data_IF_608937446166
#
_entry.id   IF_608937446166
#
_cell.length_a   1.000
_cell.length_b   1.000
_cell.length_c   1.000
_cell.angle_alpha   90.00
_cell.angle_beta   90.00
_cell.angle_gamma   90.00
#
_symmetry.space_group_name_H-M   'P 1'
#
loop_
_entity.id
_entity.type
_entity.pdbx_description
1 polymer ?
#
# COMPACT_ATOMS: atom_id res chain seq x y z
N UNK A 1 16.84 -18.38 -7.89
CA UNK A 1 16.06 -16.96 -8.66
C UNK A 1 14.66 -17.34 -7.86
N UNK A 2 13.62 -18.02 -7.79
CA UNK A 2 12.06 -17.74 -7.16
C UNK A 2 13.02 -17.12 -5.57
N UNK A 3 13.55 -17.74 -4.83
CA UNK A 3 14.13 -16.89 -3.74
C UNK A 3 14.90 -15.72 -3.85
N UNK A 4 15.54 -14.92 -4.58
CA UNK A 4 16.08 -13.55 -4.94
C UNK A 4 14.94 -12.72 -5.52
N UNK A 5 13.86 -13.61 -6.36
CA UNK A 5 12.34 -12.30 -6.38
C UNK A 5 11.53 -12.37 -4.71
N UNK A 6 11.73 -12.83 -4.33
CA UNK A 6 10.84 -13.32 -3.33
C UNK A 6 11.49 -12.21 -1.96
N UNK A 7 12.95 -12.19 -2.22
CA UNK A 7 14.07 -11.17 -1.00
C UNK A 7 13.56 -9.89 -1.49
N UNK A 8 13.87 -9.74 -3.20
CA UNK A 8 13.66 -8.63 -3.32
C UNK A 8 11.90 -7.56 -2.98
N UNK A 9 10.90 -8.99 -2.80
CA UNK A 9 9.33 -7.78 -2.91
C UNK A 9 9.92 -8.20 -1.36
N UNK A 10 10.16 -9.05 -0.18
CA UNK A 10 10.40 -8.40 1.53
C UNK A 10 11.45 -7.38 1.71
N UNK A 11 12.01 -6.72 0.62
CA UNK A 11 13.33 -5.92 0.94
C UNK A 11 12.15 -4.47 0.00
N UNK A 12 11.82 -4.41 -0.42
CA UNK A 12 10.50 -3.65 -1.16
C UNK A 12 9.80 -2.79 0.20
N UNK A 13 8.79 -4.01 0.58
CA UNK A 13 7.91 -3.95 1.78
C UNK A 13 8.16 -3.32 2.91
N UNK A 14 9.88 -3.65 3.40
CA UNK A 14 10.34 -3.64 4.35
C UNK A 14 10.96 -1.35 4.41
N UNK A 15 11.64 -1.57 3.01
CA UNK A 15 12.08 -0.07 2.79
C UNK A 15 11.03 1.11 2.73
N UNK A 16 9.87 0.68 1.76
CA UNK A 16 8.46 1.15 1.72
C UNK A 16 7.60 1.16 3.14
N UNK A 17 7.30 0.42 3.88
CA UNK A 17 6.71 0.98 5.28
C UNK A 17 7.82 0.88 6.17
N UNK A 18 9.01 0.98 6.52
CA UNK A 18 9.89 0.85 7.47
C UNK A 18 9.35 1.07 8.79
N UNK A 19 9.30 1.65 9.61
CA UNK A 19 8.57 1.95 10.89
C UNK A 19 7.17 1.74 11.30
N UNK A 20 6.43 1.72 10.54
CA UNK A 20 5.10 1.30 10.20
C UNK A 20 4.63 -0.05 10.01
N UNK A 21 5.32 -0.91 9.82
CA UNK A 21 5.70 -2.01 9.75
C UNK A 21 5.21 -2.78 11.43
N UNK A 22 4.53 -3.41 11.63
CA UNK A 22 3.90 -3.48 13.36
C UNK A 22 4.65 -5.00 13.47
N UNK A 23 5.14 -5.69 12.93
CA UNK A 23 5.65 -7.71 12.94
C UNK A 23 6.88 -6.97 12.12
N UNK A 24 8.06 -8.06 12.06
CA UNK A 24 9.06 -8.45 11.19
C UNK A 24 8.79 -8.87 9.99
N UNK A 25 9.53 -8.89 9.08
CA UNK A 25 8.44 -9.03 7.63
C UNK A 25 8.28 -10.21 7.25
N UNK A 26 9.38 -11.05 7.99
CA UNK A 26 9.49 -12.94 8.19
C UNK A 26 8.59 -13.54 8.49
N UNK A 27 7.55 -12.70 9.88
CA UNK A 27 6.03 -13.09 10.09
C UNK A 27 5.52 -12.96 9.57
N UNK A 28 4.98 -12.24 8.24
CA UNK A 28 4.40 -11.59 7.45
C UNK A 28 4.13 -12.22 6.26
N UNK A 29 5.19 -12.03 5.82
CA UNK A 29 5.04 -12.85 4.08
C UNK A 29 5.39 -14.25 4.43
N UNK A 30 4.41 -14.79 4.65
CA UNK A 30 4.19 -16.29 4.25
C UNK A 30 3.17 -16.93 3.55
N UNK A 31 3.36 -16.25 2.42
CA UNK A 31 1.82 -16.44 1.26
C UNK A 31 0.39 -16.12 2.05
N UNK A 32 0.74 -15.89 3.38
CA UNK A 32 -1.31 -15.82 3.68
C UNK A 32 -1.72 -14.25 2.85
N UNK A 33 -3.09 -14.61 2.19
CA UNK A 33 -3.78 -13.32 2.41
C UNK A 33 -4.34 -13.04 3.45
N UNK A 34 -4.09 -11.49 3.48
CA UNK A 34 -4.79 -10.50 4.47
C UNK A 34 -5.92 -9.60 4.57
N UNK A 35 -7.10 -9.19 4.93
CA UNK A 35 -8.11 -8.50 4.74
C UNK A 35 -7.64 -7.11 4.94
N UNK A 36 -8.33 -5.79 4.27
CA UNK A 36 -7.86 -4.74 4.49
C UNK A 36 -7.57 -4.25 6.00
N UNK A 37 -8.69 -4.72 7.39
CA UNK A 37 -8.37 -4.36 8.10
C UNK A 37 -7.41 -5.40 8.87
N UNK A 38 -6.63 -6.46 8.58
CA UNK A 38 -5.45 -7.05 8.99
C UNK A 38 -4.26 -6.60 8.45
N UNK A 39 -4.68 -6.16 7.14
CA UNK A 39 -3.49 -5.39 6.69
C UNK A 39 -3.28 -4.02 7.68
N UNK A 40 -4.14 -3.28 7.73
CA UNK A 40 -4.29 -1.43 8.39
C UNK A 40 -3.49 -2.31 9.72
N UNK A 41 -3.85 -3.23 10.62
CA UNK A 41 -3.19 -3.63 11.59
C UNK A 41 -1.90 -3.99 11.69
N UNK A 42 -1.43 -4.77 10.66
CA UNK A 42 -0.15 -5.22 10.25
C UNK A 42 0.81 -3.85 9.76
N UNK A 43 0.40 -3.08 9.73
CA UNK A 43 0.68 -1.21 9.15
C UNK A 43 1.52 -1.24 7.58
N UNK A 44 0.71 -2.95 6.74
CA UNK A 44 1.09 -2.70 5.52
C UNK A 44 0.45 -1.80 4.63
N UNK A 45 -1.34 -1.18 4.96
CA UNK A 45 -1.57 0.00 4.76
C UNK A 45 -1.56 0.90 5.61
N UNK A 46 -2.01 2.42 5.04
CA UNK A 46 -2.33 3.50 5.52
C UNK A 46 -3.67 3.71 6.43
N UNK A 47 -4.43 3.48 5.82
CA UNK A 47 -5.95 3.71 6.18
C UNK A 47 -6.86 2.70 5.50
N UNK A 48 -8.04 2.57 5.69
CA UNK A 48 -9.18 1.92 4.47
C UNK A 48 -9.93 2.82 4.24
N UNK A 49 -10.48 2.99 3.14
CA UNK A 49 -11.40 3.79 2.14
C UNK A 49 -11.09 3.34 0.69
N UNK A 50 -12.35 4.04 0.39
CA UNK A 50 -12.22 3.59 -1.55
C UNK A 50 -11.60 4.58 -2.30
N UNK A 51 -11.62 4.15 -3.77
CA UNK A 51 -10.80 4.88 -4.51
C UNK A 51 -11.04 6.49 -4.55
N UNK A 52 -12.62 7.09 -3.89
CA UNK A 52 -12.89 8.31 -4.16
C UNK A 52 -11.72 9.31 -2.57
N UNK A 53 -11.87 8.12 -1.78
CA UNK A 53 -10.75 8.48 -0.37
C UNK A 53 -9.19 8.68 -1.21
N UNK A 54 -8.83 7.34 -1.67
CA UNK A 54 -7.59 8.07 -2.31
C UNK A 54 -7.08 8.57 -3.52
N UNK A 55 -8.40 9.15 -4.56
CA UNK A 55 -8.03 10.33 -4.86
C UNK A 55 -8.16 11.88 -3.75
N UNK A 56 -8.68 11.79 -3.19
CA UNK A 56 -8.82 13.06 -2.57
C UNK A 56 -7.35 13.18 -1.14
N UNK A 57 -6.87 12.10 -1.01
CA UNK A 57 -5.62 12.19 0.11
C UNK A 57 -4.65 12.67 -1.18
N UNK A 58 -4.56 12.26 -2.60
CA UNK A 58 -3.33 12.44 -3.27
C UNK A 58 -3.30 14.21 -3.77
N UNK A 59 -4.65 14.83 -3.85
CA UNK A 59 -4.73 15.65 -4.45
C UNK A 59 -4.47 16.58 -2.78
N UNK A 60 -5.16 16.04 -1.98
CA UNK A 60 -4.41 16.78 -0.67
C UNK A 60 -2.87 17.11 -0.20
N UNK A 61 -2.30 15.81 -0.86
CA UNK A 61 -0.29 15.72 -0.71
C UNK A 61 0.15 16.68 -2.06
N UNK A 62 -0.72 16.77 -2.99
CA UNK A 62 0.16 18.06 -4.18
C UNK A 62 -0.51 19.36 -3.77
N UNK A 63 -1.43 19.33 -2.76
CA UNK A 63 -2.11 20.84 -2.45
C UNK A 63 -2.92 21.43 -3.52
N UNK A 64 -3.75 20.55 -4.58
CA UNK A 64 -4.68 20.47 -5.22
C UNK A 64 -5.74 20.70 -4.69
N UNK A 65 -6.75 22.19 -5.14
CA UNK A 65 -7.65 22.16 -4.18
C UNK A 65 -9.29 21.39 -5.06
N UNK A 66 -8.78 21.82 -6.47
CA UNK A 66 -9.49 21.46 -7.67
C UNK A 66 -9.08 21.20 -8.68
N UNK A 67 -9.86 19.76 -8.84
CA UNK A 67 -9.04 18.83 -10.09
C UNK A 67 -10.30 18.27 -10.57
N UNK A 68 -10.21 17.57 -11.58
CA UNK A 68 -10.91 16.69 -12.44
C UNK A 68 -10.48 15.58 -12.66
N UNK A 69 -11.59 14.04 -12.56
CA UNK A 69 -10.34 13.08 -12.78
C UNK A 69 -10.74 12.42 -14.03
N UNK A 70 -9.89 12.24 -15.09
CA UNK A 70 -9.75 11.54 -16.36
C UNK A 70 -9.81 9.78 -16.10
N UNK A 71 -10.00 9.06 -16.87
CA UNK A 71 -9.94 7.67 -16.85
C UNK A 71 -9.68 7.43 -18.25
N UNK A 72 -8.72 6.26 -18.30
CA UNK A 72 -8.13 5.84 -19.89
C UNK A 72 -8.30 4.33 -19.80
N UNK A 73 -8.74 3.71 -21.27
CA UNK A 73 -8.63 4.38 -22.16
C UNK A 73 -10.70 5.09 -22.09
N UNK A 74 -10.33 6.28 -23.10
CA UNK A 74 -11.33 7.33 -22.71
C UNK A 74 -12.27 5.96 -23.26
N UNK A 75 -14.06 6.18 -22.34
CA UNK A 75 -14.65 4.88 -23.14
C UNK A 75 -15.43 5.43 -24.49
#
# INVERSE_FOLDING_TARGET
QMDEIYDTFKRHVVDGRGKKLKKPIEQIAGGRVFTGRQALELGLVDRMGGQVDAIAAAAKRAGIRTYTIREYPES
#
